data_IF_728742717257
#
_entry.id   IF_728742717257
#
_cell.length_a   1.000
_cell.length_b   1.000
_cell.length_c   1.000
_cell.angle_alpha   90.00
_cell.angle_beta   90.00
_cell.angle_gamma   90.00
#
_symmetry.space_group_name_H-M   'P 1'
#
loop_
_entity.id
_entity.type
_entity.pdbx_description
1 polymer ?
#
# COMPACT_ATOMS: atom_id res chain seq x y z
N UNK A 1 17.12 60.23 -6.21
CA UNK A 1 16.04 60.48 -6.49
C UNK A 1 15.43 59.26 -6.91
N UNK A 2 14.13 58.78 -5.64
CA UNK A 2 12.82 58.00 -5.80
C UNK A 2 13.62 56.48 -6.24
N UNK A 3 13.09 55.79 -5.62
CA UNK A 3 12.36 54.42 -5.14
C UNK A 3 12.41 54.16 -4.15
N UNK A 4 11.86 54.53 -3.24
CA UNK A 4 10.96 54.14 -1.87
C UNK A 4 9.80 54.29 -2.28
N UNK A 5 8.77 53.13 -1.68
CA UNK A 5 7.43 53.24 -1.59
C UNK A 5 6.83 52.46 -2.90
N UNK A 6 6.72 50.77 -2.79
CA UNK A 6 5.72 50.08 -3.19
C UNK A 6 4.81 50.03 -2.55
N UNK A 7 3.43 50.74 -2.35
CA UNK A 7 2.70 49.86 -1.00
C UNK A 7 1.95 49.04 -1.48
N UNK A 8 1.52 47.80 -0.87
CA UNK A 8 1.11 46.67 -1.17
C UNK A 8 -0.24 46.52 -1.85
N UNK A 9 -0.34 46.20 -2.42
CA UNK A 9 -1.35 45.80 -4.10
C UNK A 9 -2.71 45.20 -3.12
N UNK A 10 -3.52 46.22 -3.32
CA UNK A 10 -5.19 45.11 -2.45
C UNK A 10 -5.41 44.11 -3.09
N UNK A 11 -5.70 43.40 -2.50
CA UNK A 11 -6.08 41.76 -3.12
C UNK A 11 -7.46 41.40 -3.71
N UNK A 12 -7.33 41.09 -5.19
CA UNK A 12 -8.64 41.27 -5.71
C UNK A 12 -9.85 41.22 -5.06
N UNK A 13 -10.76 41.87 -5.80
CA UNK A 13 -11.91 42.34 -5.89
C UNK A 13 -13.42 40.78 -4.86
N UNK A 14 -12.46 39.78 -5.45
CA UNK A 14 -13.31 38.22 -4.96
C UNK A 14 -12.87 38.05 -3.49
N UNK A 15 -11.53 38.43 -3.46
CA UNK A 15 -11.19 37.79 -2.07
C UNK A 15 -11.46 38.96 -0.93
N UNK A 16 -12.07 40.32 -1.08
CA UNK A 16 -11.97 41.11 -0.06
C UNK A 16 -13.09 40.95 0.90
N UNK A 17 -13.95 40.44 1.05
CA UNK A 17 -14.99 39.97 2.28
C UNK A 17 -14.58 39.02 3.19
N UNK A 18 -13.70 37.82 2.32
CA UNK A 18 -12.72 36.97 2.82
C UNK A 18 -12.01 37.62 3.66
N UNK A 19 -11.34 38.14 3.09
CA UNK A 19 -9.91 39.12 3.37
C UNK A 19 -10.15 40.26 4.99
N UNK A 20 -11.23 40.66 4.81
CA UNK A 20 -12.05 41.49 5.70
C UNK A 20 -12.28 40.57 7.00
N UNK A 21 -13.32 39.71 6.87
CA UNK A 21 -13.62 38.74 7.99
C UNK A 21 -12.13 37.93 8.77
N UNK A 22 -11.16 37.79 7.80
CA UNK A 22 -9.98 37.02 8.27
C UNK A 22 -9.13 38.58 9.13
N UNK A 23 -9.37 39.48 8.84
CA UNK A 23 -8.65 40.69 9.56
C UNK A 23 -9.23 40.90 10.78
N UNK A 24 -10.31 40.47 11.39
CA UNK A 24 -10.76 40.49 12.04
C UNK A 24 -10.64 39.27 13.67
N UNK A 25 -9.64 38.33 13.09
CA UNK A 25 -9.41 37.57 13.53
C UNK A 25 -7.89 37.79 14.75
N UNK A 26 -7.41 37.46 15.47
CA UNK A 26 -6.20 37.72 16.47
C UNK A 26 -5.23 37.70 15.79
N UNK A 27 -4.14 37.77 15.08
CA UNK A 27 -2.76 37.43 14.11
C UNK A 27 -1.89 36.38 14.77
N UNK A 28 -2.03 35.60 16.30
CA UNK A 28 -2.00 34.13 17.19
C UNK A 28 -2.87 33.07 16.57
N UNK A 29 -4.53 33.36 15.94
CA UNK A 29 -5.07 32.47 15.74
C UNK A 29 -4.98 32.48 14.10
N UNK A 30 -4.44 33.08 13.50
CA UNK A 30 -4.40 32.63 11.92
C UNK A 30 -3.89 31.56 11.44
N UNK A 31 -2.62 31.23 11.78
CA UNK A 31 -2.26 30.14 11.70
C UNK A 31 -2.84 28.45 11.46
N UNK A 32 -3.68 28.40 13.02
CA UNK A 32 -4.72 27.71 13.33
C UNK A 32 -6.11 27.51 12.28
N UNK A 33 -6.65 28.77 12.08
CA UNK A 33 -7.78 29.15 11.77
C UNK A 33 -7.16 28.65 10.11
N UNK A 34 -6.43 28.56 9.76
CA UNK A 34 -6.07 28.54 8.08
C UNK A 34 -5.85 26.90 7.84
N UNK A 35 -5.61 26.51 9.10
CA UNK A 35 -5.17 24.82 9.18
C UNK A 35 -6.70 24.47 9.13
N UNK A 36 -7.75 24.37 9.53
CA UNK A 36 -9.09 24.18 10.28
C UNK A 36 -9.46 25.05 8.46
N UNK A 37 -9.53 25.60 8.46
CA UNK A 37 -10.21 26.30 6.95
C UNK A 37 -9.60 25.24 5.78
N UNK A 38 -8.43 25.00 5.37
CA UNK A 38 -7.78 23.93 4.29
C UNK A 38 -8.43 22.60 5.20
N UNK A 39 -8.46 21.90 5.80
CA UNK A 39 -8.85 20.81 6.20
C UNK A 39 -10.59 20.67 5.86
N UNK A 40 -11.65 22.00 6.35
CA UNK A 40 -12.46 21.93 5.36
C UNK A 40 -12.97 21.59 4.19
N UNK A 41 -12.21 22.92 3.40
CA UNK A 41 -12.15 22.83 1.85
C UNK A 41 -11.63 21.78 1.14
N UNK A 42 -10.21 21.33 1.94
CA UNK A 42 -10.96 19.41 1.20
C UNK A 42 -11.74 18.78 1.33
N UNK A 43 -12.74 18.67 2.05
CA UNK A 43 -14.09 18.00 2.09
C UNK A 43 -14.36 17.99 1.02
N UNK A 44 -14.75 19.11 0.44
CA UNK A 44 -15.50 19.20 -1.11
C UNK A 44 -14.83 18.16 -2.10
N UNK A 45 -13.38 18.25 -2.64
CA UNK A 45 -12.46 17.81 -3.08
C UNK A 45 -12.66 16.00 -3.61
N UNK A 46 -12.51 15.84 -1.90
CA UNK A 46 -12.25 14.14 -1.85
C UNK A 46 -13.98 13.69 -2.07
N UNK A 47 -14.92 14.75 -1.90
CA UNK A 47 -16.73 14.05 -2.16
C UNK A 47 -16.52 13.97 -3.88
N UNK A 48 -16.28 15.11 -4.50
CA UNK A 48 -15.84 15.05 -5.78
C UNK A 48 -14.69 14.17 -6.34
N UNK A 49 -13.75 13.41 -5.89
CA UNK A 49 -13.33 12.66 -6.35
C UNK A 49 -13.38 11.09 -6.14
N UNK A 50 -13.97 11.27 -5.16
CA UNK A 50 -14.98 9.48 -4.63
C UNK A 50 -16.00 9.40 -4.50
N UNK A 51 -17.45 10.40 -4.98
CA UNK A 51 -18.25 10.04 -4.98
C UNK A 51 -18.74 9.20 -5.58
N UNK A 52 -18.54 9.17 -7.04
CA UNK A 52 -18.48 8.22 -7.67
C UNK A 52 -19.69 8.29 -8.66
N UNK A 53 -20.69 9.50 -8.02
CA UNK A 53 -22.08 9.79 -8.37
C UNK A 53 -23.02 9.43 -6.86
N UNK A 54 -22.22 9.34 -5.56
CA UNK A 54 -23.28 9.23 -4.44
C UNK A 54 -22.20 10.51 -3.60
N UNK A 55 -22.95 11.53 -3.53
CA UNK A 55 -22.35 12.15 -2.32
C UNK A 55 -22.41 12.04 -0.75
N UNK A 56 -22.95 10.74 -1.12
CA UNK A 56 -23.37 10.28 0.70
C UNK A 56 -21.80 9.58 0.64
N UNK A 57 -21.69 8.62 0.17
CA UNK A 57 -20.56 8.05 -0.16
C UNK A 57 -19.22 8.45 -0.04
N UNK A 58 -19.09 9.67 -0.78
CA UNK A 58 -18.05 10.44 -0.75
C UNK A 58 -17.67 11.73 0.88
N UNK A 59 -18.80 11.81 1.28
CA UNK A 59 -19.18 12.24 3.00
C UNK A 59 -18.79 11.60 3.24
N UNK A 60 -19.08 10.04 3.01
CA UNK A 60 -18.60 8.78 4.22
C UNK A 60 -17.07 8.73 3.89
N UNK A 61 -16.62 8.47 3.15
CA UNK A 61 -15.15 8.42 2.93
C UNK A 61 -14.33 9.73 3.11
N UNK A 62 -14.50 10.78 3.25
CA UNK A 62 -14.22 12.01 4.01
C UNK A 62 -14.18 11.97 5.53
N UNK A 63 -14.84 11.45 5.89
CA UNK A 63 -15.43 11.69 7.45
C UNK A 63 -14.92 10.17 8.30
N UNK A 64 -14.49 9.42 7.53
CA UNK A 64 -13.14 8.09 7.88
C UNK A 64 -12.18 8.49 7.40
N UNK A 65 -11.85 9.23 6.39
CA UNK A 65 -10.30 9.58 6.45
C UNK A 65 -9.90 10.73 7.96
N UNK A 66 -10.76 11.51 7.91
CA UNK A 66 -10.63 12.55 9.27
C UNK A 66 -10.81 11.73 10.48
N UNK A 67 -11.69 10.81 10.65
CA UNK A 67 -11.48 10.22 12.00
C UNK A 67 -10.20 9.47 11.96
N UNK A 68 -9.78 8.60 10.77
CA UNK A 68 -8.42 8.38 11.14
C UNK A 68 -7.72 8.95 11.09
N UNK A 69 -7.29 10.55 11.09
CA UNK A 69 -6.29 11.24 10.72
C UNK A 69 -6.34 11.84 12.48
N UNK A 70 -7.71 12.33 13.23
CA UNK A 70 -7.68 12.73 14.46
C UNK A 70 -7.64 11.02 15.53
N UNK A 71 -8.01 10.05 15.22
CA UNK A 71 -7.51 8.78 15.95
C UNK A 71 -5.88 9.07 16.13
N UNK A 72 -5.20 9.10 14.76
CA UNK A 72 -4.22 8.90 14.40
C UNK A 72 -3.23 9.98 15.35
N UNK A 73 -3.42 11.45 15.15
CA UNK A 73 -3.09 12.29 16.50
C UNK A 73 -2.89 12.54 17.45
N UNK A 74 -4.36 12.38 17.89
CA UNK A 74 -5.08 12.78 19.54
C UNK A 74 -5.21 11.23 20.31
N UNK A 75 -5.41 10.43 19.25
CA UNK A 75 -6.21 9.20 20.29
C UNK A 75 -7.10 8.92 19.95
N UNK A 76 -8.12 9.89 19.21
CA UNK A 76 -9.72 10.11 19.82
C UNK A 76 -10.11 8.97 18.25
N UNK A 77 -11.18 7.76 18.72
CA UNK A 77 -11.95 7.18 17.85
C UNK A 77 -13.29 7.37 17.89
N UNK A 78 -14.39 7.10 17.20
CA UNK A 78 -15.70 6.51 16.92
C UNK A 78 -15.84 5.51 16.66
N UNK A 79 -16.36 4.69 17.73
CA UNK A 79 -16.60 3.05 16.88
C UNK A 79 -17.47 2.21 17.07
N UNK A 80 -18.55 1.38 16.46
CA UNK A 80 -19.65 0.97 16.88
C UNK A 80 -19.55 -0.58 17.48
N UNK A 81 -20.43 -0.59 18.18
CA UNK A 81 -20.45 -2.21 19.27
C UNK A 81 -20.62 -3.28 18.43
N UNK A 82 -19.82 -4.29 18.43
CA UNK A 82 -19.65 -5.75 17.94
C UNK A 82 -21.38 -6.47 18.24
N UNK A 83 -21.65 -6.17 16.77
CA UNK A 83 -22.83 -6.92 16.88
C UNK A 83 -22.82 -8.74 16.08
N UNK A 84 -23.98 -9.65 15.89
CA UNK A 84 -24.38 -10.67 15.52
C UNK A 84 -24.31 -10.85 14.08
N UNK A 85 -24.67 -9.50 13.80
CA UNK A 85 -25.10 -9.02 12.49
C UNK A 85 -24.04 -8.84 11.40
N UNK A 86 -22.59 -8.33 12.46
CA UNK A 86 -21.11 -8.63 11.58
C UNK A 86 -20.42 -9.73 11.30
N UNK A 87 -21.38 -10.56 11.30
CA UNK A 87 -20.69 -12.13 11.02
C UNK A 87 -21.68 -12.73 10.57
N UNK A 88 -22.95 -12.34 9.76
CA UNK A 88 -23.72 -12.68 9.16
C UNK A 88 -23.54 -13.54 7.94
N UNK A 89 -23.19 -12.91 7.03
CA UNK A 89 -22.50 -13.61 5.71
C UNK A 89 -21.31 -15.02 5.73
N UNK A 90 -20.70 -14.71 6.84
CA UNK A 90 -19.93 -15.90 7.09
C UNK A 90 -20.57 -16.97 8.09
N UNK A 91 -22.18 -16.91 8.75
CA UNK A 91 -22.91 -17.68 9.32
C UNK A 91 -23.73 -17.77 7.93
N UNK A 92 -23.97 -17.33 7.36
CA UNK A 92 -25.10 -18.33 6.08
C UNK A 92 -23.59 -19.16 5.49
N UNK A 93 -22.79 -18.74 5.35
CA UNK A 93 -21.70 -19.68 4.38
C UNK A 93 -21.64 -20.92 5.70
N UNK A 94 -20.99 -20.87 6.97
CA UNK A 94 -20.80 -21.83 7.68
C UNK A 94 -22.01 -22.82 7.55
N UNK A 95 -23.54 -21.87 7.46
CA UNK A 95 -24.88 -22.78 7.68
C UNK A 95 -25.02 -24.08 6.86
N UNK A 96 -24.20 -23.67 5.44
CA UNK A 96 -24.30 -24.04 4.04
C UNK A 96 -23.36 -25.21 3.60
N UNK A 97 -22.28 -25.34 4.46
CA UNK A 97 -21.26 -26.22 4.69
C UNK A 97 -20.47 -25.90 6.24
N UNK A 98 -20.39 -27.29 7.07
CA UNK A 98 -19.86 -27.59 8.19
C UNK A 98 -18.48 -27.13 8.03
N UNK A 99 -18.08 -25.85 8.71
CA UNK A 99 -16.63 -25.12 9.19
C UNK A 99 -15.87 -25.42 10.01
N UNK A 100 -14.90 -26.19 10.05
CA UNK A 100 -13.85 -25.62 11.34
C UNK A 100 -13.18 -24.29 11.72
N UNK A 101 -12.92 -23.83 12.76
CA UNK A 101 -11.70 -22.94 12.79
C UNK A 101 -10.70 -22.88 12.28
N UNK A 102 -10.12 -24.22 11.72
CA UNK A 102 -8.72 -24.51 10.40
C UNK A 102 -9.48 -24.26 9.20
N UNK A 103 -10.92 -25.15 8.78
CA UNK A 103 -11.34 -24.54 7.57
C UNK A 103 -11.48 -23.18 6.94
N UNK A 104 -11.78 -22.40 8.21
CA UNK A 104 -12.10 -20.85 8.36
C UNK A 104 -11.08 -19.97 7.60
N UNK A 105 -10.05 -20.56 8.34
CA UNK A 105 -7.96 -19.41 8.06
C UNK A 105 -7.92 -19.82 6.67
N UNK A 106 -8.02 -21.47 6.48
CA UNK A 106 -7.92 -21.30 5.08
C UNK A 106 -8.66 -20.59 4.44
N UNK A 107 -9.97 -20.79 4.33
CA UNK A 107 -11.07 -19.93 3.68
C UNK A 107 -11.10 -18.32 3.57
N UNK A 108 -10.25 -18.05 4.76
CA UNK A 108 -10.22 -16.75 4.86
C UNK A 108 -9.10 -16.38 3.64
N UNK A 109 -8.15 -16.80 3.79
CA UNK A 109 -6.40 -16.74 3.05
C UNK A 109 -7.40 -16.56 1.76
N UNK A 110 -8.49 -17.90 1.31
CA UNK A 110 -8.56 -17.86 -0.39
C UNK A 110 -9.26 -16.70 -0.61
N UNK A 111 -10.42 -16.28 0.02
CA UNK A 111 -10.88 -15.25 -0.01
C UNK A 111 -10.65 -13.70 -0.03
N UNK A 112 -9.59 -13.54 0.51
CA UNK A 112 -8.77 -12.92 0.32
C UNK A 112 -7.93 -12.70 -0.66
N UNK A 113 -7.03 -13.51 -0.95
CA UNK A 113 -6.67 -13.62 -2.89
C UNK A 113 -7.88 -13.44 -3.57
N UNK A 114 -9.26 -14.02 -3.55
CA UNK A 114 -10.43 -13.88 -4.55
C UNK A 114 -10.56 -12.19 -4.76
N UNK A 115 -10.28 -11.85 -3.41
CA UNK A 115 -11.00 -10.12 -3.71
C UNK A 115 -9.70 -9.21 -4.19
N UNK A 116 -8.65 -9.31 -3.98
CA UNK A 116 -7.17 -9.10 -4.46
C UNK A 116 -7.06 -9.38 -5.37
N UNK A 117 -7.20 -10.47 -6.42
CA UNK A 117 -7.56 -10.90 -7.87
C UNK A 117 -8.57 -10.35 -8.67
N UNK A 118 -9.40 -10.52 -7.76
CA UNK A 118 -11.25 -9.72 -8.55
C UNK A 118 -11.99 -11.32 -8.62
N UNK A 119 -12.91 -11.61 -7.98
CA UNK A 119 -13.71 -12.77 -8.55
C UNK A 119 -14.29 -13.24 -9.97
N UNK A 120 -14.47 -11.86 -10.76
CA UNK A 120 -14.82 -12.28 -12.20
C UNK A 120 -13.61 -12.53 -12.48
N UNK A 121 -12.69 -11.60 -12.78
CA UNK A 121 -10.90 -12.10 -12.57
C UNK A 121 -10.67 -14.23 -12.88
N UNK A 122 -11.22 -14.43 -11.34
CA UNK A 122 -10.57 -15.72 -11.06
C UNK A 122 -11.16 -16.52 -11.66
N UNK A 123 -12.96 -16.01 -12.49
CA UNK A 123 -13.00 -17.00 -13.12
C UNK A 123 -12.79 -16.85 -14.30
N UNK A 124 -12.77 -16.08 -14.79
CA UNK A 124 -12.20 -15.46 -16.21
C UNK A 124 -10.62 -16.18 -17.02
N UNK A 125 -9.67 -15.97 -15.48
CA UNK A 125 -8.30 -16.49 -15.48
C UNK A 125 -8.12 -18.19 -16.07
N UNK A 126 -9.21 -18.97 -15.09
CA UNK A 126 -9.41 -20.24 -14.93
C UNK A 126 -9.98 -20.93 -16.41
N UNK A 127 -11.48 -19.97 -17.03
CA UNK A 127 -11.54 -20.10 -18.03
C UNK A 127 -10.48 -20.46 -19.33
N UNK A 128 -9.02 -19.05 -19.60
CA UNK A 128 -8.36 -18.99 -19.83
C UNK A 128 -7.09 -19.88 -20.11
N UNK A 129 -7.16 -20.58 -18.48
CA UNK A 129 -6.22 -22.19 -18.21
C UNK A 129 -6.92 -23.19 -19.12
N UNK A 130 -8.19 -23.29 -18.99
CA UNK A 130 -8.77 -24.99 -19.56
C UNK A 130 -8.51 -24.59 -21.02
N UNK A 131 -8.81 -23.33 -22.00
CA UNK A 131 -8.51 -23.03 -23.14
C UNK A 131 -7.29 -23.40 -23.65
N UNK A 132 -6.14 -23.36 -22.75
CA UNK A 132 -4.58 -23.20 -23.33
C UNK A 132 -4.13 -24.67 -22.58
N UNK A 133 -4.72 -25.29 -22.07
CA UNK A 133 -4.18 -26.69 -20.95
C UNK A 133 -3.33 -27.94 -21.95
N UNK A 134 -3.73 -28.03 -22.68
CA UNK A 134 -3.83 -29.06 -24.28
C UNK A 134 -2.35 -28.32 -24.87
N UNK A 135 -2.05 -27.26 -24.21
CA UNK A 135 -0.80 -26.43 -25.40
C UNK A 135 -0.04 -25.94 -24.37
N UNK A 136 -0.04 -25.68 -23.59
CA UNK A 136 0.48 -24.76 -22.14
C UNK A 136 0.42 -25.73 -20.92
N UNK A 137 1.29 -26.44 -20.24
CA UNK A 137 1.30 -26.85 -18.77
C UNK A 137 1.41 -25.31 -18.13
N UNK A 138 1.18 -25.63 -16.97
CA UNK A 138 1.03 -24.19 -15.43
C UNK A 138 2.04 -23.38 -15.56
N UNK A 139 3.46 -24.60 -15.49
CA UNK A 139 4.74 -23.25 -15.52
C UNK A 139 4.90 -22.50 -17.02
N UNK A 140 4.41 -23.04 -18.10
CA UNK A 140 4.48 -22.43 -19.59
C UNK A 140 3.66 -21.06 -19.43
N UNK A 141 2.72 -21.29 -18.75
CA UNK A 141 1.83 -20.14 -18.35
C UNK A 141 2.18 -18.90 -17.70
N UNK A 142 2.76 -19.31 -16.78
CA UNK A 142 3.84 -18.58 -15.92
C UNK A 142 4.97 -17.85 -16.78
N UNK A 143 5.80 -18.48 -17.66
CA UNK A 143 6.79 -18.54 -17.95
C UNK A 143 6.63 -17.35 -19.26
N UNK A 144 5.02 -17.82 -19.59
CA UNK A 144 4.24 -16.64 -20.65
C UNK A 144 3.90 -15.26 -20.19
N UNK A 145 3.34 -15.45 -19.31
CA UNK A 145 3.22 -14.59 -18.27
C UNK A 145 4.27 -13.18 -17.93
N UNK A 146 5.06 -14.16 -17.65
CA UNK A 146 6.09 -13.11 -17.02
C UNK A 146 6.82 -11.90 -17.83
N UNK A 147 6.57 -12.88 -19.35
CA UNK A 147 7.37 -12.09 -20.53
C UNK A 147 6.71 -11.06 -21.11
N UNK A 148 5.32 -11.32 -21.15
CA UNK A 148 4.43 -10.14 -22.14
C UNK A 148 4.94 -9.04 -21.65
N UNK A 149 4.62 -8.51 -20.68
CA UNK A 149 4.80 -6.88 -20.36
C UNK A 149 6.28 -6.64 -20.86
N UNK A 150 7.12 -7.52 -21.02
CA UNK A 150 8.54 -7.03 -21.25
C UNK A 150 8.44 -7.22 -22.84
N UNK A 151 7.71 -7.88 -23.57
CA UNK A 151 7.30 -8.12 -25.11
C UNK A 151 6.96 -7.08 -25.20
N UNK A 152 5.74 -6.69 -24.41
CA UNK A 152 5.16 -5.29 -25.39
C UNK A 152 6.07 -3.76 -24.82
N UNK A 153 6.69 -3.98 -24.21
CA UNK A 153 7.33 -2.58 -23.66
C UNK A 153 8.64 -2.56 -24.94
N UNK A 154 9.55 -3.56 -25.10
CA UNK A 154 9.99 -3.71 -26.34
C UNK A 154 9.56 -3.30 -27.93
N UNK A 155 8.44 -4.19 -27.48
CA UNK A 155 7.80 -4.60 -29.22
C UNK A 155 8.67 -5.86 -29.86
N UNK A 156 6.93 -6.56 -29.98
CA UNK A 156 7.29 -7.50 -30.75
C UNK A 156 8.13 -8.03 -32.12
N UNK A 157 7.62 -6.71 -32.69
CA UNK A 157 8.56 -6.13 -34.37
C UNK A 157 9.82 -5.93 -33.71
N UNK A 158 10.39 -5.17 -33.02
CA UNK A 158 11.78 -5.48 -32.81
C UNK A 158 12.26 -6.27 -32.29
N UNK A 159 11.43 -7.07 -31.08
CA UNK A 159 12.57 -8.50 -30.81
C UNK A 159 12.17 -9.57 -31.88
N UNK A 160 11.61 -9.46 -33.05
CA UNK A 160 11.87 -10.28 -33.93
C UNK A 160 13.21 -9.76 -35.11
N UNK A 161 12.72 -8.64 -35.13
CA UNK A 161 14.34 -8.09 -36.04
C UNK A 161 15.21 -7.60 -35.34
N UNK A 162 15.64 -8.12 -33.71
CA UNK A 162 16.49 -7.69 -32.74
C UNK A 162 16.88 -9.57 -33.08
N UNK A 163 16.41 -10.63 -33.64
CA UNK A 163 16.90 -11.85 -33.56
C UNK A 163 18.42 -12.49 -34.07
N UNK A 164 18.72 -11.96 -35.04
CA UNK A 164 20.36 -12.52 -35.61
C UNK A 164 20.80 -11.64 -35.04
N UNK A 165 20.89 -9.97 -34.28
CA UNK A 165 22.23 -9.71 -33.44
C UNK A 165 21.89 -10.31 -32.06
N UNK A 166 20.95 -11.00 -32.02
CA UNK A 166 21.08 -11.43 -30.24
C UNK A 166 21.92 -12.92 -29.99
N UNK A 167 21.12 -13.63 -31.59
CA UNK A 167 22.01 -14.89 -31.81
C UNK A 167 23.48 -14.92 -32.00
N UNK A 168 24.01 -13.46 -32.80
CA UNK A 168 25.19 -13.02 -33.04
C UNK A 168 26.35 -13.02 -31.63
N UNK A 169 25.37 -12.10 -31.21
CA UNK A 169 26.11 -11.78 -29.71
C UNK A 169 26.12 -12.60 -28.54
N UNK A 170 25.03 -13.89 -28.64
CA UNK A 170 25.74 -15.03 -27.60
C UNK A 170 26.55 -15.96 -27.59
N UNK A 171 26.80 -16.28 -29.35
CA UNK A 171 28.24 -17.25 -29.77
C UNK A 171 29.21 -16.09 -30.03
N UNK A 172 29.31 -14.54 -29.87
CA UNK A 172 30.45 -14.30 -29.81
C UNK A 172 31.54 -13.71 -28.59
N UNK A 173 30.60 -13.41 -27.46
CA UNK A 173 30.95 -13.08 -26.18
C UNK A 173 29.92 -13.55 -25.20
N UNK A 174 30.01 -13.56 -23.59
CA UNK A 174 29.91 -13.50 -22.67
C UNK A 174 28.57 -12.86 -22.82
N UNK A 175 26.89 -12.86 -21.69
CA UNK A 175 26.11 -12.13 -21.44
C UNK A 175 26.69 -10.34 -20.86
N UNK A 176 27.22 -10.74 -19.99
CA UNK A 176 27.85 -9.47 -19.56
C UNK A 176 29.08 -8.82 -19.99
N UNK A 177 29.60 -9.22 -20.97
CA UNK A 177 30.58 -8.53 -21.96
C UNK A 177 29.21 -8.01 -22.86
N UNK A 178 28.38 -8.06 -23.41
CA UNK A 178 27.17 -8.20 -24.29
C UNK A 178 26.95 -6.75 -23.67
N UNK A 179 27.01 -6.82 -22.45
CA UNK A 179 25.72 -5.53 -21.26
C UNK A 179 26.84 -4.24 -21.25
N UNK A 180 28.22 -4.98 -20.83
CA UNK A 180 29.35 -3.98 -21.05
C UNK A 180 29.04 -3.49 -22.40
N UNK A 181 29.47 -3.58 -23.02
CA UNK A 181 30.10 -3.12 -24.36
C UNK A 181 28.82 -2.74 -24.77
N UNK A 182 27.21 -2.71 -24.70
CA UNK A 182 25.71 -1.80 -25.09
C UNK A 182 25.72 -0.87 -23.76
N UNK A 183 26.36 -0.62 -22.79
CA UNK A 183 26.46 0.36 -21.74
C UNK A 183 27.31 1.46 -22.40
N UNK A 184 28.67 1.25 -22.59
CA UNK A 184 29.78 2.03 -23.89
C UNK A 184 29.00 3.32 -24.34
N UNK A 185 28.27 2.33 -25.72
CA UNK A 185 27.83 2.91 -26.92
C UNK A 185 26.34 3.75 -26.82
N UNK A 186 25.45 3.50 -25.83
CA UNK A 186 24.00 3.86 -25.60
C UNK A 186 24.86 5.51 -25.15
N UNK A 187 25.40 5.69 -23.74
CA UNK A 187 25.85 6.63 -23.03
C UNK A 187 25.87 7.95 -24.26
N UNK A 188 26.96 7.27 -25.09
CA UNK A 188 27.29 8.41 -25.99
C UNK A 188 26.27 9.18 -26.62
N UNK A 189 25.38 8.24 -27.28
CA UNK A 189 24.39 8.83 -27.84
C UNK A 189 24.41 8.98 -29.66
N UNK A 190 25.68 8.79 -29.98
CA UNK A 190 26.03 8.60 -31.72
C UNK A 190 27.51 7.21 -31.76
N UNK A 191 27.78 6.96 -32.71
CA UNK A 191 28.69 5.68 -32.74
C UNK A 191 30.05 6.57 -33.84
N UNK A 192 30.88 7.18 -33.36
CA UNK A 192 32.33 7.04 -34.03
C UNK A 192 32.62 5.81 -34.80
N UNK A 193 33.27 6.47 -36.25
CA UNK A 193 33.75 5.39 -36.91
C UNK A 193 34.47 4.77 -36.86
N UNK A 194 35.69 4.41 -35.94
CA UNK A 194 36.19 3.67 -35.04
C UNK A 194 35.64 2.70 -34.38
N UNK A 195 34.34 3.19 -33.14
CA UNK A 195 33.81 2.46 -32.58
C UNK A 195 33.06 1.74 -34.12
N UNK A 196 32.21 1.99 -34.74
CA UNK A 196 31.61 1.07 -35.77
C UNK A 196 32.72 0.11 -36.64
N UNK A 197 33.86 -0.05 -36.74
CA UNK A 197 34.86 -0.80 -37.40
C UNK A 197 34.65 -1.60 -36.12
N UNK A 198 34.92 -1.45 -34.83
CA UNK A 198 35.15 -2.28 -33.59
C UNK A 198 33.83 -3.02 -33.84
N UNK A 199 32.87 -2.78 -33.55
CA UNK A 199 31.44 -3.63 -33.50
C UNK A 199 31.95 -4.60 -34.42
N UNK A 200 31.34 -3.97 -35.83
CA UNK A 200 31.31 -5.01 -36.97
C UNK A 200 32.53 -6.07 -37.58
N UNK A 201 33.57 -5.61 -36.42
CA UNK A 201 34.44 -6.78 -36.35
C UNK A 201 34.46 -7.79 -35.28
N UNK A 202 34.02 -7.54 -34.13
CA UNK A 202 33.35 -8.50 -33.36
C UNK A 202 31.41 -9.18 -33.50
N UNK A 203 31.03 -8.60 -34.41
CA UNK A 203 29.42 -8.52 -34.58
C UNK A 203 29.51 -8.19 -36.38
N UNK A 204 30.02 -8.89 -37.03
CA UNK A 204 29.82 -8.93 -38.67
C UNK A 204 28.64 -8.74 -39.74
N UNK A 205 27.64 -8.85 -38.99
CA UNK A 205 26.06 -8.52 -39.16
C UNK A 205 25.66 -7.66 -38.89
N UNK A 206 26.61 -6.54 -37.79
CA UNK A 206 26.05 -4.66 -37.78
C UNK A 206 26.48 -4.58 -38.59
N UNK A 207 27.32 -4.73 -40.12
CA UNK A 207 27.43 -4.20 -41.26
C UNK A 207 26.30 -3.68 -42.33
N UNK A 208 25.22 -4.45 -42.00
CA UNK A 208 23.74 -3.99 -42.78
C UNK A 208 22.82 -3.02 -41.67
N UNK A 209 23.37 -3.11 -40.57
CA UNK A 209 22.18 -1.92 -39.85
C UNK A 209 22.65 -0.45 -39.52
N UNK A 210 21.90 -0.10 -39.48
CA UNK A 210 22.53 1.76 -39.27
C UNK A 210 22.90 2.24 -38.08
N UNK A 211 23.28 2.75 -37.98
CA UNK A 211 24.18 3.51 -36.55
C UNK A 211 22.65 3.77 -36.15
N UNK A 212 21.93 4.34 -36.14
CA UNK A 212 20.43 4.39 -35.38
C UNK A 212 20.06 2.90 -35.16
N UNK A 213 19.62 2.03 -35.81
CA UNK A 213 19.11 1.36 -35.27
C UNK A 213 19.92 0.19 -34.46
N UNK A 214 21.26 0.13 -34.44
CA UNK A 214 22.54 -0.81 -33.81
C UNK A 214 22.04 0.10 -32.57
N UNK A 215 22.22 1.72 -32.30
CA UNK A 215 21.99 2.34 -30.71
C UNK A 215 20.74 1.80 -30.40
N UNK A 216 19.79 1.72 -31.09
CA UNK A 216 18.14 1.36 -30.58
C UNK A 216 18.53 0.12 -29.86
N UNK A 217 18.80 -0.84 -30.77
CA UNK A 217 19.13 -1.91 -29.81
C UNK A 217 19.99 -2.50 -29.09
N UNK A 218 21.23 -1.88 -29.29
CA UNK A 218 22.15 -1.60 -27.81
C UNK A 218 21.33 -1.01 -26.61
N UNK A 219 20.21 0.12 -26.49
CA UNK A 219 19.50 0.37 -25.51
C UNK A 219 18.92 -0.86 -25.21
N UNK A 220 17.85 -1.24 -26.28
CA UNK A 220 17.37 -2.46 -25.86
C UNK A 220 17.49 -3.27 -24.38
N UNK A 221 19.15 -3.64 -25.15
CA UNK A 221 19.94 -4.78 -24.06
C UNK A 221 20.04 -4.14 -22.89
N UNK A 222 20.65 -2.88 -23.09
CA UNK A 222 20.54 -1.96 -21.70
C UNK A 222 19.81 -2.03 -20.62
N UNK A 223 18.57 -1.83 -21.67
CA UNK A 223 17.07 -1.55 -20.88
C UNK A 223 16.51 -3.15 -19.82
N UNK A 224 16.83 -4.12 -20.76
CA UNK A 224 16.26 -5.37 -20.27
C UNK A 224 17.16 -6.02 -19.22
N UNK A 225 18.17 -5.17 -19.30
CA UNK A 225 19.31 -5.57 -18.10
C UNK A 225 20.37 -7.10 -18.80
N UNK A 226 20.44 -6.85 -20.53
CA UNK A 226 21.19 -8.09 -20.73
C UNK A 226 20.68 -8.69 -21.89
N UNK A 227 21.55 -9.78 -23.03
CA UNK A 227 21.09 -10.49 -23.80
C UNK A 227 19.98 -11.38 -23.32
N UNK A 228 20.54 -11.81 -22.46
CA UNK A 228 19.76 -13.50 -21.88
C UNK A 228 18.18 -12.91 -21.73
N UNK A 229 17.65 -11.79 -20.63
CA UNK A 229 16.56 -10.98 -20.83
C UNK A 229 15.45 -11.02 -21.91
N UNK A 230 16.37 -10.41 -23.13
CA UNK A 230 16.29 -10.12 -24.29
C UNK A 230 15.91 -11.64 -25.30
N UNK A 231 16.75 -12.52 -25.20
CA UNK A 231 16.68 -14.31 -25.46
C UNK A 231 14.97 -14.83 -24.90
N UNK A 232 15.05 -15.01 -23.65
CA UNK A 232 14.29 -15.41 -22.65
C UNK A 232 12.66 -14.39 -23.78
N UNK A 233 12.15 -13.55 -23.68
CA UNK A 233 11.53 -12.97 -24.15
C UNK A 233 10.77 -12.93 -25.81
N UNK A 234 12.04 -13.12 -26.42
CA UNK A 234 12.40 -13.85 -28.03
C UNK A 234 11.67 -15.22 -27.85
N UNK A 235 12.01 -15.95 -27.42
CA UNK A 235 11.18 -17.22 -26.74
C UNK A 235 9.93 -17.38 -26.76
N UNK A 236 9.50 -16.42 -25.63
CA UNK A 236 7.93 -16.68 -25.26
C UNK A 236 7.45 -16.06 -26.32
N UNK A 237 7.68 -14.92 -27.12
CA UNK A 237 7.12 -14.45 -28.45
C UNK A 237 6.62 -15.69 -29.47
N UNK A 238 7.78 -16.17 -29.48
CA UNK A 238 7.30 -17.35 -30.29
C UNK A 238 6.65 -18.45 -30.36
N UNK A 239 6.30 -18.63 -28.59
CA UNK A 239 5.31 -19.49 -28.29
C UNK A 239 4.30 -18.90 -28.33
N UNK A 240 3.83 -17.69 -28.13
CA UNK A 240 2.71 -16.85 -28.32
C UNK A 240 2.66 -16.66 -29.76
N UNK A 241 3.38 -16.54 -31.00
CA UNK A 241 2.81 -16.55 -32.37
C UNK A 241 2.42 -18.14 -32.42
N UNK A 242 2.71 -19.09 -31.69
CA UNK A 242 2.60 -20.53 -32.14
C UNK A 242 1.73 -20.49 -31.43
N UNK A 243 0.43 -19.85 -30.24
CA UNK A 243 -0.76 -20.02 -29.87
C UNK A 243 -1.46 -19.41 -30.58
N UNK A 244 -0.91 -18.35 -31.79
CA UNK A 244 -1.65 -17.29 -32.58
C UNK A 244 -2.49 -16.44 -31.94
N UNK A 245 -1.54 -15.71 -30.64
CA UNK A 245 -1.89 -14.64 -30.27
C UNK A 245 -0.94 -13.68 -29.89
N UNK A 246 -1.57 -12.26 -29.85
CA UNK A 246 -0.76 -11.05 -29.53
C UNK A 246 -0.37 -10.43 -28.28
N UNK A 247 0.65 -10.19 -28.34
CA UNK A 247 0.64 -9.20 -26.51
C UNK A 247 -0.82 -8.21 -25.93
N UNK A 248 -1.18 -7.91 -27.12
CA UNK A 248 -2.66 -6.99 -27.09
C UNK A 248 -3.95 -7.65 -27.01
N UNK A 249 -3.61 -9.40 -27.37
CA UNK A 249 -5.15 -10.35 -27.00
C UNK A 249 -5.62 -10.40 -25.45
N UNK A 250 -6.91 -10.29 -25.50
CA UNK A 250 -7.29 -10.96 -24.33
C UNK A 250 -6.69 -11.84 -23.40
N UNK A 251 -6.64 -13.00 -24.08
CA UNK A 251 -5.91 -14.18 -23.43
C UNK A 251 -4.28 -13.75 -22.73
N UNK A 252 -3.58 -13.09 -23.70
CA UNK A 252 -2.35 -12.83 -23.03
C UNK A 252 -2.46 -11.38 -21.83
N UNK A 253 -3.27 -10.63 -21.53
CA UNK A 253 -3.17 -10.01 -20.69
C UNK A 253 -3.69 -11.15 -19.19
N UNK A 254 -3.91 -12.07 -19.79
CA UNK A 254 -4.81 -13.53 -19.06
C UNK A 254 -3.51 -13.61 -18.05
N UNK A 255 -2.85 -14.02 -19.41
CA UNK A 255 -1.55 -14.60 -18.70
C UNK A 255 -0.76 -14.05 -17.64
N UNK A 256 -0.47 -12.77 -17.96
CA UNK A 256 -0.28 -11.65 -17.08
C UNK A 256 -0.70 -11.35 -15.30
N UNK A 257 -1.86 -11.59 -15.25
CA UNK A 257 -3.14 -12.01 -14.22
C UNK A 257 -2.95 -13.26 -13.58
N UNK A 258 -2.27 -13.99 -14.42
CA UNK A 258 -2.20 -15.48 -13.70
C UNK A 258 -1.05 -15.33 -13.06
N UNK A 259 0.43 -15.21 -13.81
CA UNK A 259 1.31 -15.41 -13.64
C UNK A 259 1.42 -14.08 -12.30
N UNK A 260 0.96 -12.85 -11.90
CA UNK A 260 1.03 -12.17 -10.78
C UNK A 260 0.13 -12.98 -9.58
N UNK A 261 -0.77 -14.02 -9.95
CA UNK A 261 -1.10 -14.75 -8.27
C UNK A 261 -0.04 -15.75 -8.36
N UNK A 262 1.31 -16.08 -8.83
CA UNK A 262 1.51 -16.91 -8.81
C UNK A 262 2.89 -16.93 -7.14
N UNK A 263 3.14 -18.43 -7.20
CA UNK A 263 3.96 -18.31 -6.03
C UNK A 263 5.63 -18.72 -5.90
N UNK A 264 6.39 -18.44 -5.67
CA UNK A 264 7.69 -19.14 -5.81
C UNK A 264 8.02 -20.68 -5.80
N UNK A 265 7.08 -21.78 -5.29
CA UNK A 265 7.05 -22.99 -5.04
C UNK A 265 5.56 -23.44 -6.23
N UNK A 266 4.36 -22.31 -6.78
CA UNK A 266 3.58 -22.90 -7.59
C UNK A 266 2.86 -21.99 -8.40
N UNK A 267 3.20 -22.77 -9.49
CA UNK A 267 2.19 -21.76 -10.02
C UNK A 267 1.06 -21.38 -10.16
N UNK A 268 1.11 -19.93 -11.02
CA UNK A 268 -0.47 -19.29 -10.78
C UNK A 268 -1.35 -19.88 -11.01
N UNK A 269 -1.60 -20.45 -12.49
CA UNK A 269 -2.64 -21.41 -12.77
C UNK A 269 -3.19 -22.35 -11.88
N UNK A 270 -2.25 -22.88 -10.96
CA UNK A 270 -2.93 -23.76 -9.90
C UNK A 270 -3.39 -23.12 -8.73
N UNK A 271 -2.89 -22.08 -8.59
CA UNK A 271 -3.99 -20.73 -7.19
C UNK A 271 -4.89 -20.63 -8.24
N UNK A 272 -5.17 -20.12 -9.11
CA UNK A 272 -6.52 -19.54 -10.19
C UNK A 272 -7.17 -20.97 -10.12
N UNK A 273 -6.91 -22.08 -10.57
CA UNK A 273 -8.19 -23.27 -10.59
C UNK A 273 -8.42 -23.47 -9.02
N UNK A 274 -7.47 -23.27 -8.11
CA UNK A 274 -8.47 -23.70 -6.72
C UNK A 274 -9.00 -22.44 -5.86
N UNK A 275 -8.99 -21.20 -6.71
CA UNK A 275 -9.77 -20.01 -5.96
C UNK A 275 -10.69 -20.10 -6.99
N UNK A 276 -10.92 -20.49 -8.15
CA UNK A 276 -12.04 -20.92 -8.85
C UNK A 276 -13.13 -21.95 -7.92
N UNK A 277 -12.42 -22.69 -7.85
CA UNK A 277 -13.58 -23.93 -6.71
C UNK A 277 -13.82 -23.11 -5.67
N UNK A 278 -13.12 -22.43 -4.90
CA UNK A 278 -14.24 -21.74 -3.60
C UNK A 278 -14.83 -20.80 -4.89
N UNK A 279 -14.61 -19.80 -5.16
CA UNK A 279 -15.63 -19.12 -5.65
C UNK A 279 -17.04 -19.42 -6.07
N UNK A 280 -17.36 -20.33 -6.79
CA UNK A 280 -18.05 -21.43 -7.35
C UNK A 280 -18.73 -21.70 -5.80
N UNK A 281 -17.97 -22.52 -4.92
CA UNK A 281 -18.47 -22.45 -3.88
C UNK A 281 -19.87 -20.87 -3.15
N UNK A 282 -18.51 -20.34 -3.00
CA UNK A 282 -18.99 -19.19 -2.26
C UNK A 282 -20.64 -18.48 -3.46
N UNK A 283 -20.24 -19.04 -4.35
CA UNK A 283 -21.48 -18.81 -5.41
C UNK A 283 -22.94 -19.44 -5.16
N UNK A 284 -22.66 -20.99 -5.11
CA UNK A 284 -23.65 -21.90 -4.61
C UNK A 284 -24.57 -21.44 -3.43
N UNK A 285 -23.28 -21.19 -2.37
CA UNK A 285 -24.02 -20.79 -1.10
C UNK A 285 -24.82 -18.82 -1.11
N UNK A 286 -25.17 -18.65 -2.11
CA UNK A 286 -25.50 -17.46 -2.33
C UNK A 286 -24.85 -16.24 -1.84
N UNK A 287 -23.80 -16.20 -1.92
CA UNK A 287 -22.44 -15.23 -1.49
C UNK A 287 -21.88 -14.61 -2.62
N UNK A 288 -22.06 -13.03 -2.85
CA UNK A 288 -21.99 -12.03 -3.66
C UNK A 288 -20.83 -10.67 -3.66
N UNK A 289 -20.63 -10.77 -1.97
CA UNK A 289 -20.34 -9.69 -1.88
C UNK A 289 -18.96 -9.97 -1.01
N UNK A 290 -18.04 -11.12 -1.33
CA UNK A 290 -16.03 -11.57 -1.25
C UNK A 290 -15.56 -10.62 -0.42
N UNK A 291 -15.35 -9.46 -0.62
CA UNK A 291 -14.90 -8.09 0.29
C UNK A 291 -15.67 -8.22 2.01
N UNK A 292 -17.27 -7.96 1.87
CA UNK A 292 -17.65 -8.40 2.86
C UNK A 292 -17.28 -9.51 3.53
N UNK A 293 -17.38 -10.83 3.17
CA UNK A 293 -16.96 -11.77 3.52
C UNK A 293 -15.67 -11.76 3.86
N UNK A 294 -14.61 -11.90 3.51
CA UNK A 294 -13.29 -11.44 3.72
C UNK A 294 -13.06 -10.48 4.98
N UNK A 295 -13.57 -9.59 5.46
CA UNK A 295 -13.84 -8.75 7.10
C UNK A 295 -14.87 -9.75 7.87
N UNK A 296 -15.55 -10.52 7.77
CA UNK A 296 -16.46 -10.96 8.52
C UNK A 296 -15.35 -12.38 8.79
N UNK A 297 -14.60 -13.20 8.12
CA UNK A 297 -13.97 -14.11 8.04
C UNK A 297 -12.46 -13.89 8.92
N UNK A 298 -11.87 -12.54 8.55
CA UNK A 298 -11.26 -11.89 9.31
C UNK A 298 -11.30 -11.47 10.85
N UNK A 299 -12.54 -10.66 11.23
CA UNK A 299 -13.21 -10.51 12.39
C UNK A 299 -13.13 -11.86 13.08
N UNK A 300 -14.02 -12.99 12.70
CA UNK A 300 -13.95 -14.43 13.02
C UNK A 300 -12.71 -15.29 13.51
N UNK A 301 -11.82 -15.40 12.95
CA UNK A 301 -10.90 -15.10 13.14
C UNK A 301 -10.06 -14.68 14.54
N UNK A 302 -10.16 -13.39 14.60
CA UNK A 302 -9.85 -12.72 15.59
C UNK A 302 -10.33 -13.02 17.14
N UNK A 303 -11.74 -13.28 16.81
CA UNK A 303 -12.72 -13.85 17.79
C UNK A 303 -12.29 -15.16 18.20
N UNK A 304 -12.06 -15.92 17.55
CA UNK A 304 -11.35 -16.67 17.92
C UNK A 304 -9.78 -16.86 18.65
N UNK A 305 -8.86 -16.05 18.19
CA UNK A 305 -8.26 -15.84 18.66
C UNK A 305 -7.91 -15.10 20.09
N UNK A 306 -8.82 -14.42 20.35
CA UNK A 306 -9.24 -13.84 21.80
C UNK A 306 -10.04 -14.35 22.88
N UNK A 307 -9.85 -15.63 22.35
CA UNK A 307 -11.01 -16.64 22.86
C UNK A 307 -12.49 -16.07 23.17
N UNK A 308 -12.95 -15.75 22.24
CA UNK A 308 -14.37 -15.19 22.39
C UNK A 308 -15.21 -16.47 22.00
N UNK A 309 -14.86 -17.08 20.87
CA UNK A 309 -15.42 -17.93 20.02
C UNK A 309 -14.41 -19.30 20.68
N UNK A 310 -14.83 -20.71 20.95
CA UNK A 310 -14.28 -21.59 21.54
C UNK A 310 -14.77 -22.75 20.89
N UNK A 311 -15.85 -22.85 19.89
CA UNK A 311 -16.66 -24.46 19.61
C UNK A 311 -15.75 -24.79 18.25
N UNK A 312 -15.49 -25.46 17.96
CA UNK A 312 -14.78 -25.97 16.93
C UNK A 312 -15.46 -26.16 15.49
N UNK A 313 -17.20 -26.37 15.31
CA UNK A 313 -17.77 -25.94 14.83
C UNK A 313 -18.37 -23.96 14.56
N UNK A 314 -17.75 -23.51 13.46
CA UNK A 314 -17.89 -22.27 13.25
C UNK A 314 -19.70 -21.56 13.22
N UNK A 315 -20.47 -22.55 12.91
CA UNK A 315 -22.25 -21.81 12.67
C UNK A 315 -22.93 -22.11 14.47
N UNK A 316 -22.25 -23.51 14.98
CA UNK A 316 -22.17 -23.10 16.43
C UNK A 316 -21.94 -22.19 17.29
N UNK A 317 -20.30 -21.94 16.97
CA UNK A 317 -19.88 -20.78 18.12
C UNK A 317 -20.54 -19.58 17.97
N UNK A 318 -20.71 -18.72 16.65
CA UNK A 318 -21.21 -18.07 15.79
C UNK A 318 -22.80 -17.95 16.93
N UNK A 319 -23.41 -19.07 16.69
CA UNK A 319 -24.75 -18.97 17.05
C UNK A 319 -25.16 -18.88 19.20
N UNK A 320 -23.98 -19.63 19.00
CA UNK A 320 -24.81 -20.12 20.77
C UNK A 320 -23.80 -18.93 21.69
N UNK A 321 -22.24 -18.95 20.90
CA UNK A 321 -21.58 -18.48 22.24
C UNK A 321 -21.17 -16.43 21.92
N UNK A 322 -21.21 -15.75 20.98
CA UNK A 322 -21.39 -14.95 20.34
C UNK A 322 -22.27 -13.64 21.27
N UNK A 323 -23.58 -14.45 21.28
CA UNK A 323 -24.59 -13.10 21.39
C UNK A 323 -24.58 -13.42 23.18
N UNK A 324 -24.58 -14.33 23.86
CA UNK A 324 -24.26 -14.12 25.20
C UNK A 324 -23.13 -13.35 25.77
N UNK A 325 -21.90 -13.66 25.00
CA UNK A 325 -20.34 -12.77 25.50
C UNK A 325 -20.26 -11.43 24.91
N UNK A 326 -21.32 -10.73 24.07
CA UNK A 326 -21.29 -9.23 23.71
C UNK A 326 -22.52 -9.03 24.83
N UNK A 327 -23.40 -9.73 25.48
CA UNK A 327 -24.28 -9.09 26.14
C UNK A 327 -23.90 -8.84 28.03
N UNK A 328 -22.75 -9.73 28.03
CA UNK A 328 -22.01 -9.59 29.24
C UNK A 328 -20.61 -8.91 29.03
N UNK A 329 -20.27 -8.43 27.72
CA UNK A 329 -18.72 -7.60 28.38
C UNK A 329 -19.22 -6.17 27.10
N UNK A 330 -18.03 -5.46 27.29
CA UNK A 330 -18.14 -4.22 26.53
C UNK A 330 -17.29 -4.75 25.22
N UNK A 331 -17.90 -4.83 23.67
CA UNK A 331 -17.06 -5.39 22.87
C UNK A 331 -17.30 -4.32 21.44
N UNK A 332 -15.94 -3.70 21.35
CA UNK A 332 -16.26 -2.57 20.49
C UNK A 332 -15.46 -3.53 18.73
N UNK A 333 -16.15 -3.22 18.05
CA UNK A 333 -15.24 -3.76 16.42
C UNK A 333 -14.98 -2.63 15.83
N UNK A 334 -13.10 -2.86 15.70
CA UNK A 334 -12.48 -1.99 15.02
C UNK A 334 -12.48 -2.39 13.59
N UNK A 335 -12.49 -1.34 12.76
CA UNK A 335 -12.58 -2.01 11.27
C UNK A 335 -10.92 -2.12 10.85
N UNK A 336 -10.41 -2.80 9.59
CA UNK A 336 -9.37 -3.36 9.59
C UNK A 336 -8.65 -4.05 10.52
N UNK A 337 -7.52 -4.24 10.28
CA UNK A 337 -6.00 -5.37 10.95
C UNK A 337 -6.27 -4.92 12.57
N UNK A 338 -7.10 -4.43 12.95
CA UNK A 338 -7.55 -3.54 14.38
C UNK A 338 -8.05 -4.69 15.23
N UNK A 339 -7.16 -5.17 16.66
CA UNK A 339 -7.72 -6.23 17.25
C UNK A 339 -9.12 -5.37 18.27
N UNK A 340 -10.00 -6.59 18.20
CA UNK A 340 -11.41 -5.99 19.33
C UNK A 340 -10.64 -5.67 20.23
N UNK A 341 -11.84 -4.31 20.56
CA UNK A 341 -11.54 -3.88 22.24
C UNK A 341 -12.54 -4.89 22.99
N UNK A 342 -12.36 -5.10 24.32
CA UNK A 342 -12.95 -6.05 25.15
C UNK A 342 -12.88 -5.47 26.73
N UNK A 343 -13.35 -5.11 27.49
CA UNK A 343 -13.66 -4.80 28.15
C UNK A 343 -14.61 -5.85 29.33
N UNK A 344 -14.03 -7.09 29.65
CA UNK A 344 -14.54 -8.34 30.21
C UNK A 344 -15.52 -8.15 31.74
N UNK A 345 -16.55 -8.45 31.61
CA UNK A 345 -17.53 -8.25 32.80
C UNK A 345 -17.82 -7.03 32.46
N UNK A 346 -17.88 -5.95 31.68
CA UNK A 346 -18.32 -4.90 31.81
C UNK A 346 -19.28 -4.32 30.66
N UNK A 347 -20.85 -4.04 30.85
CA UNK A 347 -21.55 -3.71 30.38
C UNK A 347 -22.17 -2.34 30.24
N UNK A 348 -21.08 -1.39 31.29
CA UNK A 348 -21.41 0.07 31.36
C UNK A 348 -20.96 0.62 30.57
N UNK A 349 -22.54 1.97 30.45
CA UNK A 349 -21.73 2.67 29.38
C UNK A 349 -20.66 3.68 29.21
N UNK A 350 -19.63 3.30 30.62
CA UNK A 350 -18.74 4.26 30.31
C UNK A 350 -17.05 3.37 31.27
N UNK A 351 -15.70 3.65 30.99
CA UNK A 351 -14.91 2.46 31.37
C UNK A 351 -13.41 2.78 31.16
N UNK A 352 -12.55 2.12 31.73
CA UNK A 352 -11.30 1.95 31.17
C UNK A 352 -10.88 0.98 31.17
N UNK A 353 -10.33 0.34 29.86
CA UNK A 353 -9.55 -1.00 29.89
C UNK A 353 -8.20 -0.69 29.93
N UNK A 354 -7.52 -1.65 30.79
CA UNK A 354 -6.51 -1.05 31.22
C UNK A 354 -4.94 -2.12 30.23
N UNK A 355 -3.82 -1.93 30.48
CA UNK A 355 -2.84 -2.38 29.93
C UNK A 355 -2.39 -3.32 30.91
N UNK A 356 -2.20 -5.29 31.09
CA UNK A 356 -1.52 -5.72 31.69
C UNK A 356 0.63 -5.54 31.35
N UNK A 357 0.80 -4.55 32.09
CA UNK A 357 2.06 -3.99 31.62
C UNK A 357 3.41 -5.19 31.65
N UNK A 358 3.61 -6.03 30.90
CA UNK A 358 4.27 -7.06 30.81
C UNK A 358 4.10 -7.96 32.45
N UNK A 359 3.31 -7.86 33.41
CA UNK A 359 3.55 -8.34 34.85
C UNK A 359 1.78 -8.87 35.09
N UNK A 360 1.56 -9.98 34.64
CA UNK A 360 -0.14 -10.31 35.00
C UNK A 360 -0.46 -10.43 36.57
N UNK A 361 0.53 -10.47 37.01
CA UNK A 361 0.08 -10.67 38.90
C UNK A 361 0.02 -9.71 39.39
N UNK A 362 0.56 -8.01 38.77
CA UNK A 362 0.99 -7.15 39.50
C UNK A 362 -0.14 -5.46 39.35
N UNK A 363 -1.57 -5.98 39.83
CA UNK A 363 -2.01 -4.79 39.08
C UNK A 363 -2.04 -2.86 39.70
N UNK A 364 -0.54 -2.89 40.11
CA UNK A 364 -0.20 -1.95 40.67
C UNK A 364 0.35 -0.89 39.53
N UNK A 365 1.11 -1.36 38.44
CA UNK A 365 1.59 -0.97 36.98
C UNK A 365 0.99 -0.90 36.09
N UNK A 366 -0.35 -1.37 36.38
CA UNK A 366 -1.16 -1.21 35.22
C UNK A 366 -1.40 -0.07 34.86
N UNK A 367 -1.15 0.32 33.57
CA UNK A 367 -1.40 1.68 32.34
C UNK A 367 -3.04 1.81 32.01
N UNK A 368 -3.69 2.66 31.77
CA UNK A 368 -4.95 3.16 31.20
C UNK A 368 -4.49 2.90 29.87
N UNK A 369 -4.90 1.89 29.17
CA UNK A 369 -4.99 1.66 27.50
C UNK A 369 -5.79 2.63 26.94
N UNK A 370 -7.38 1.93 26.85
CA UNK A 370 -8.63 3.01 26.65
C UNK A 370 -9.28 3.21 27.37
N UNK A 371 -9.56 4.63 27.14
CA UNK A 371 -10.92 5.56 28.32
C UNK A 371 -12.02 5.28 27.07
N UNK A 372 -13.19 4.74 27.38
CA UNK A 372 -14.51 4.75 26.72
C UNK A 372 -15.49 5.29 27.07
N UNK A 373 -16.80 5.92 26.21
CA UNK A 373 -17.82 6.12 26.89
C UNK A 373 -19.20 5.75 25.37
N UNK A 374 -19.80 4.72 25.77
CA UNK A 374 -21.17 4.15 25.24
C UNK A 374 -22.02 4.95 24.97
N UNK A 375 -22.18 5.14 23.51
CA UNK A 375 -23.57 6.12 23.54
C UNK A 375 -24.23 5.53 22.54
N UNK A 376 -25.23 4.40 23.00
CA UNK A 376 -26.05 3.89 21.69
C UNK A 376 -25.40 2.66 21.28
N UNK A 377 -25.76 2.32 19.83
CA UNK A 377 -24.98 1.32 19.13
C UNK A 377 -23.30 1.29 19.10
N UNK A 378 -22.81 2.93 19.85
CA UNK A 378 -21.42 3.21 19.31
C UNK A 378 -20.38 3.38 20.67
N UNK A 379 -19.05 3.89 20.48
CA UNK A 379 -18.20 3.56 21.56
C UNK A 379 -17.66 5.19 21.22
N UNK A 380 -17.39 5.94 21.62
CA UNK A 380 -16.15 6.80 22.15
C UNK A 380 -15.04 6.54 22.98
N UNK A 381 -14.02 6.27 21.91
CA UNK A 381 -12.96 5.81 22.33
C UNK A 381 -11.60 6.72 22.55
N UNK A 382 -10.79 6.52 23.89
CA UNK A 382 -9.49 7.61 23.65
C UNK A 382 -8.24 7.06 24.14
N UNK A 383 -7.37 6.54 23.43
CA UNK A 383 -6.06 6.39 23.76
C UNK A 383 -4.97 7.07 24.17
N UNK A 384 -4.94 7.29 25.59
CA UNK A 384 -3.95 8.39 25.96
C UNK A 384 -2.49 7.74 25.98
N UNK A 385 -1.99 6.83 25.12
CA UNK A 385 -0.69 6.76 25.10
C UNK A 385 -0.46 7.80 23.58
N UNK A 386 -1.34 7.47 22.39
CA UNK A 386 -1.55 8.34 21.23
C UNK A 386 -1.14 9.87 21.54
N UNK A 387 -1.75 9.95 22.42
CA UNK A 387 -1.68 11.49 22.45
C UNK A 387 -0.12 12.07 22.94
N UNK A 388 0.10 10.74 24.13
CA UNK A 388 1.62 11.30 24.45
C UNK A 388 2.48 11.04 23.73
N UNK A 389 2.96 9.91 22.53
CA UNK A 389 3.24 10.27 21.60
C UNK A 389 3.59 11.21 20.81
N UNK A 390 2.13 11.77 20.70
CA UNK A 390 2.14 12.99 19.77
C UNK A 390 2.29 14.04 19.86
N UNK A 391 2.40 14.53 21.51
CA UNK A 391 2.66 15.67 22.14
C UNK A 391 4.55 15.16 21.99
N UNK A 392 5.00 14.19 22.61
CA UNK A 392 6.57 14.29 22.80
C UNK A 392 7.25 14.39 21.36
N UNK A 393 6.65 14.08 20.29
CA UNK A 393 6.95 14.12 18.97
C UNK A 393 7.00 15.63 18.74
N UNK A 394 5.61 15.63 18.42
CA UNK A 394 5.22 18.00 18.52
C UNK A 394 6.47 18.42 19.22
N UNK A 395 6.55 18.83 20.70
CA UNK A 395 7.49 19.02 21.36
C UNK A 395 9.28 19.26 20.42
N UNK A 396 9.66 18.24 20.16
CA UNK A 396 10.91 18.54 19.42
C UNK A 396 11.02 19.20 18.13
N UNK A 397 9.80 19.05 17.16
CA UNK A 397 9.65 19.61 15.98
C UNK A 397 8.98 21.18 16.33
N UNK A 398 8.18 21.76 17.60
CA UNK A 398 8.27 22.78 17.92
C UNK A 398 9.27 23.62 18.29
N UNK A 399 10.13 22.92 19.02
CA UNK A 399 11.74 23.56 19.54
C UNK A 399 12.58 23.28 18.01
N UNK A 400 12.13 22.54 17.29
CA UNK A 400 13.39 22.67 16.09
C UNK A 400 12.62 23.81 15.48
N UNK A 401 11.71 23.89 14.78
CA UNK A 401 10.71 25.25 14.21
C UNK A 401 10.92 26.50 15.33
N UNK A 402 11.20 26.68 16.31
CA UNK A 402 11.68 27.83 17.22
C UNK A 402 13.10 28.28 16.79
N UNK A 403 13.80 26.97 16.82
CA UNK A 403 15.42 27.50 16.59
C UNK A 403 15.60 27.89 15.40
N UNK A 404 15.12 27.42 14.18
CA UNK A 404 15.25 28.28 13.11
C UNK A 404 14.46 29.44 12.84
N UNK A 405 13.54 29.87 13.54
CA UNK A 405 12.88 31.01 13.71
C UNK A 405 13.74 31.67 14.44
N UNK A 406 14.16 31.76 14.89
CA UNK A 406 15.31 32.43 16.39
C UNK A 406 16.78 32.36 15.20
N UNK A 407 17.14 31.64 14.40
CA UNK A 407 17.70 31.95 13.52
C UNK A 407 17.88 33.15 12.46
N UNK A 408 16.58 32.87 12.23
CA UNK A 408 16.06 33.93 11.00
C UNK A 408 15.94 35.53 11.49
N UNK A 409 15.68 35.61 13.07
CA UNK A 409 15.20 36.55 13.40
C UNK A 409 16.28 37.56 14.03
N UNK A 410 17.43 36.47 14.18
CA UNK A 410 18.97 36.99 14.31
C UNK A 410 19.59 37.26 13.45
N UNK A 411 19.01 37.09 12.05
CA UNK A 411 19.78 37.64 10.69
C UNK A 411 20.74 36.37 10.15
N UNK A 412 21.29 35.49 10.88
CA UNK A 412 22.05 34.73 10.84
C UNK A 412 21.66 33.59 9.13
N UNK A 413 21.36 34.41 8.18
CA UNK A 413 21.15 34.21 6.93
C UNK A 413 22.35 33.97 6.10
N UNK A 414 23.63 34.06 6.80
CA UNK A 414 24.86 34.29 6.22
C UNK A 414 25.65 33.46 7.09
N UNK A 415 25.47 32.12 7.53
CA UNK A 415 26.63 31.05 8.12
C UNK A 415 26.35 30.24 6.94
N UNK A 416 26.90 29.95 6.13
CA UNK A 416 26.82 29.04 4.87
C UNK A 416 26.26 27.51 5.53
N UNK A 417 25.65 26.85 4.70
CA UNK A 417 25.14 25.38 5.37
C UNK A 417 26.15 24.59 6.35
N UNK A 418 27.59 24.72 5.52
CA UNK A 418 28.76 24.41 6.26
C UNK A 418 29.31 24.66 7.70
N UNK A 419 28.76 25.99 7.83
CA UNK A 419 29.43 26.63 9.22
C UNK A 419 28.19 26.05 10.44
N UNK A 420 26.48 25.89 9.84
CA UNK A 420 25.47 25.49 10.95
C UNK A 420 25.59 24.52 11.07
N UNK A 421 26.32 22.99 10.29
CA UNK A 421 27.03 21.70 10.72
C UNK A 421 27.80 21.44 11.46
N UNK A 422 28.71 22.54 11.11
CA UNK A 422 29.89 22.10 12.25
C UNK A 422 29.54 22.95 13.74
N UNK A 423 28.76 23.90 13.78
CA UNK A 423 28.47 24.60 15.25
C UNK A 423 27.69 23.69 15.59
N UNK A 424 26.56 23.13 15.11
CA UNK A 424 25.49 22.00 15.35
C UNK A 424 26.38 20.51 16.18
N UNK A 425 27.32 20.21 15.64
CA UNK A 425 28.22 18.67 15.54
C UNK A 425 29.19 18.96 16.88
N UNK A 426 29.55 20.64 17.12
CA UNK A 426 30.04 21.04 18.13
C UNK A 426 29.68 21.13 19.33
N UNK A 427 27.93 21.57 19.14
CA UNK A 427 26.87 21.63 20.55
C UNK A 427 26.62 20.00 20.68
N UNK A 428 26.32 19.36 20.06
CA UNK A 428 25.70 17.98 20.12
C UNK A 428 27.10 17.66 21.29
N UNK A 429 27.96 17.34 20.59
CA UNK A 429 29.38 16.74 21.21
C UNK A 429 29.61 17.22 22.48
N UNK A 430 29.79 18.33 22.63
CA UNK A 430 29.81 19.30 24.05
C UNK A 430 28.79 19.02 25.38
N UNK A 431 27.68 18.83 24.44
CA UNK A 431 26.23 18.35 25.41
C UNK A 431 26.33 17.04 25.73
N UNK A 432 27.27 15.89 24.78
CA UNK A 432 27.62 14.58 25.67
C UNK A 432 28.68 14.49 26.08
N UNK A 433 29.66 15.44 26.04
CA UNK A 433 30.54 15.12 27.24
C UNK A 433 30.73 16.33 28.35
N UNK A 434 29.19 17.13 28.80
CA UNK A 434 29.24 18.25 29.54
C UNK A 434 28.98 17.65 31.29
N UNK A 435 29.50 17.62 31.97
CA UNK A 435 29.21 16.76 33.41
C UNK A 435 28.01 17.40 33.70
N UNK A 436 27.41 18.23 33.33
CA UNK A 436 26.34 19.05 33.91
C UNK A 436 25.09 18.71 33.20
N UNK A 437 25.13 17.69 32.49
CA UNK A 437 23.81 16.45 32.01
C UNK A 437 24.22 15.56 32.84
N UNK A 438 24.97 14.89 33.64
CA UNK A 438 25.21 13.45 34.22
C UNK A 438 23.97 13.30 34.78
N UNK A 439 23.27 14.43 35.49
CA UNK A 439 21.85 14.17 36.27
C UNK A 439 20.48 14.06 35.82
N UNK A 440 20.66 13.96 34.39
CA UNK A 440 19.57 13.89 33.63
C UNK A 440 19.32 11.99 33.41
N UNK A 441 18.51 11.44 33.99
CA UNK A 441 18.08 9.96 33.73
C UNK A 441 18.07 9.53 32.44
N UNK A 442 18.92 9.02 31.52
CA UNK A 442 18.95 8.06 30.47
C UNK A 442 20.25 7.93 29.80
N UNK A 443 21.35 7.03 30.30
CA UNK A 443 22.05 7.29 29.69
C UNK A 443 22.76 5.43 30.18
#
# INVERSE_FOLDING_TARGET
MSLLNRQPTPPPPILTPFVRVWQRFSPSLVPVLAVLTALIVAIPFMVITTAQGDIGRGLNTAFTAYAAFIEGSVGVAVNRMLTVDDVAVALQLSNSQALTNRDLRQLANRVDAITAIGAANVLRYAETIRTYQDRLDPAGIDALGERIPKIREIGADTLRAMQPLITALDGAISSTEALTLARQYVGEGSITSEQRASIEALLPITADLSDGDLLAYLGVIVNQNGVVSVQRSQAQLAVLDGLGLTVADAAALDFEGIFNASSPNRPGADIILELETVELQLKAAGITDEPLLARQLGLINNLYNVGVLTQADVASALTTELQPYIDANFVVYRPGNQPLLIDPGQTGGSGVIYTDANTPDDPSDDQPDTVYLQAGGSALLFFPFRLEVMLARAIAFVIAGLAVTVGFKAGLFNVGAEGQLYVGALLAVWIGFSPIFDAVPGG
#
